data_IF_196324875505
#
_entry.id   IF_196324875505
#
_cell.length_a   1.000
_cell.length_b   1.000
_cell.length_c   1.000
_cell.angle_alpha   90.00
_cell.angle_beta   90.00
_cell.angle_gamma   90.00
#
_symmetry.space_group_name_H-M   'P 1'
#
loop_
_entity.id
_entity.type
_entity.pdbx_description
1 polymer ?
#
# COMPACT_ATOMS: atom_id res chain seq x y z
N UNK A 1 1.88 -5.98 -0.24
CA UNK A 1 1.65 -4.84 -0.40
C UNK A 1 0.97 -3.91 -1.30
N UNK A 2 0.62 -4.21 -2.47
CA UNK A 2 -1.04 -3.31 -2.68
C UNK A 2 -2.10 -2.98 -2.02
N UNK A 3 -2.39 -4.28 -1.33
CA UNK A 3 -3.07 -3.64 -0.05
C UNK A 3 -2.62 -2.81 0.84
N UNK A 4 -2.38 -2.34 1.70
CA UNK A 4 -1.00 -1.67 2.11
C UNK A 4 0.00 -1.17 1.67
N UNK A 5 0.09 0.30 1.13
CA UNK A 5 1.65 0.37 0.58
C UNK A 5 2.00 1.15 1.39
N UNK A 6 2.72 0.92 2.70
CA UNK A 6 3.51 1.07 3.62
C UNK A 6 4.61 1.05 3.29
N UNK A 7 5.57 1.84 4.40
CA UNK A 7 7.21 1.72 4.32
C UNK A 7 7.06 0.48 4.27
N UNK A 8 8.67 -0.14 3.45
CA UNK A 8 9.64 -1.39 3.91
C UNK A 8 10.01 -2.00 5.40
N UNK A 9 10.38 -0.72 6.31
CA UNK A 9 10.53 -0.85 6.89
C UNK A 9 9.32 -0.80 8.34
N UNK A 10 8.50 -0.53 7.79
CA UNK A 10 7.45 -0.78 8.89
C UNK A 10 6.49 -2.10 8.81
N UNK A 11 6.76 -2.21 7.30
CA UNK A 11 6.48 -3.80 6.86
C UNK A 11 7.22 -5.06 7.55
N UNK A 12 8.44 -4.80 7.77
CA UNK A 12 9.63 -5.53 8.52
C UNK A 12 9.66 -5.65 10.14
N UNK A 13 8.97 -4.38 10.48
CA UNK A 13 8.48 -3.94 12.12
C UNK A 13 7.38 -4.16 12.53
N UNK A 14 6.08 -4.93 11.59
CA UNK A 14 5.28 -5.50 12.22
C UNK A 14 5.11 -6.35 13.20
N UNK A 15 4.66 -5.93 14.31
CA UNK A 15 4.20 -6.77 15.40
C UNK A 15 2.42 -7.34 16.14
N UNK A 16 2.66 -8.61 15.69
CA UNK A 16 1.11 -8.98 16.03
C UNK A 16 0.57 -8.39 17.42
N UNK A 17 -0.34 -8.50 17.35
CA UNK A 17 -1.26 -7.43 18.75
C UNK A 17 -0.64 -6.12 18.55
N UNK A 18 0.00 -5.67 18.03
CA UNK A 18 0.08 -4.60 18.25
C UNK A 18 0.08 -3.55 17.06
N UNK A 19 0.59 -3.48 15.93
CA UNK A 19 0.88 -3.34 14.34
C UNK A 19 -0.23 -3.83 13.56
N UNK A 20 -0.38 -5.54 13.65
CA UNK A 20 -1.20 -6.30 13.32
C UNK A 20 -1.89 -6.82 14.18
N UNK A 21 -3.49 -5.96 13.81
CA UNK A 21 -4.56 -6.65 14.98
C UNK A 21 -5.54 -6.68 14.27
N UNK A 22 -6.49 -7.92 15.14
CA UNK A 22 -7.32 -8.42 14.67
C UNK A 22 -8.98 -7.98 15.66
N UNK A 23 -9.57 -7.05 15.35
CA UNK A 23 -10.59 -6.43 16.85
C UNK A 23 -11.38 -7.63 16.94
N UNK A 24 -11.97 -8.54 15.76
CA UNK A 24 -12.80 -9.75 16.34
C UNK A 24 -12.47 -10.89 16.63
N UNK A 25 -11.15 -11.17 16.74
CA UNK A 25 -10.21 -12.41 16.90
C UNK A 25 -10.12 -13.16 15.30
N UNK A 26 -9.01 -13.88 15.44
CA UNK A 26 -8.15 -14.35 14.52
C UNK A 26 -9.29 -14.43 12.86
N UNK A 27 -10.36 -15.40 13.15
CA UNK A 27 -11.25 -14.95 11.88
C UNK A 27 -11.85 -14.22 11.30
N UNK A 28 -11.93 -13.23 12.04
CA UNK A 28 -12.24 -11.58 11.95
C UNK A 28 -11.48 -11.05 10.97
N UNK A 29 -11.98 -9.91 10.75
CA UNK A 29 -10.73 -8.55 9.62
C UNK A 29 -9.95 -8.56 10.54
N UNK A 30 -8.75 -7.79 9.70
CA UNK A 30 -7.67 -7.55 10.46
C UNK A 30 -7.33 -6.40 9.75
N UNK A 31 -6.40 -5.84 10.85
CA UNK A 31 -5.85 -4.20 10.51
C UNK A 31 -4.40 -4.09 10.69
N UNK A 32 -3.91 -3.52 9.32
CA UNK A 32 -2.21 -3.23 9.90
C UNK A 32 -2.87 -1.30 10.19
N UNK A 33 -2.08 -1.30 11.39
CA UNK A 33 -2.26 -0.12 12.51
C UNK A 33 -1.06 0.41 12.71
N UNK A 34 -0.57 1.42 12.28
CA UNK A 34 0.94 2.35 12.61
C UNK A 34 0.88 3.47 12.90
N UNK A 35 1.12 3.63 14.46
CA UNK A 35 1.42 4.62 15.57
C UNK A 35 2.34 5.91 14.65
N UNK A 36 1.59 6.99 15.44
CA UNK A 36 2.70 8.30 15.02
C UNK A 36 3.86 7.97 14.90
N UNK A 37 4.49 7.35 16.22
CA UNK A 37 6.13 7.09 16.26
C UNK A 37 6.43 5.68 15.68
N UNK A 38 5.61 5.16 14.92
CA UNK A 38 6.28 3.99 14.06
C UNK A 38 5.80 4.59 12.72
N UNK A 39 5.53 5.85 12.58
CA UNK A 39 5.88 6.44 10.74
C UNK A 39 6.89 7.82 11.11
N UNK A 40 7.63 7.81 9.67
CA UNK A 40 8.52 8.86 9.38
C UNK A 40 8.15 9.98 9.45
N UNK A 41 6.40 10.25 9.24
CA UNK A 41 5.86 11.35 9.35
C UNK A 41 4.83 11.90 10.38
N UNK A 42 4.91 10.71 11.28
CA UNK A 42 4.04 11.03 12.63
C UNK A 42 2.84 10.85 12.25
N UNK A 43 2.05 10.57 10.63
CA UNK A 43 0.38 10.30 10.49
C UNK A 43 0.31 8.80 11.31
N UNK A 44 -0.47 8.76 11.53
CA UNK A 44 -0.95 7.11 11.81
C UNK A 44 -1.87 7.07 10.52
N UNK A 45 -1.38 5.47 10.43
CA UNK A 45 -1.86 4.52 9.19
C UNK A 45 -2.83 3.55 9.54
N UNK A 46 -3.53 3.66 9.16
CA UNK A 46 -4.58 2.18 9.42
C UNK A 46 -4.79 1.27 8.20
N UNK A 47 -4.72 0.18 7.72
CA UNK A 47 -4.67 0.13 6.45
C UNK A 47 -5.68 -1.46 6.69
N UNK A 48 -7.06 -1.46 6.25
CA UNK A 48 -7.98 -3.14 6.43
C UNK A 48 -7.02 -4.01 5.38
N UNK A 49 -6.88 -5.09 5.51
CA UNK A 49 -6.41 -6.19 5.04
C UNK A 49 -7.54 -6.51 3.83
N UNK A 50 -7.44 -7.06 2.99
CA UNK A 50 -8.49 -7.97 1.80
C UNK A 50 -8.25 -9.04 2.51
N UNK A 51 -9.47 -10.12 2.09
CA UNK A 51 -9.40 -11.21 2.27
C UNK A 51 -8.28 -12.28 2.05
N UNK A 52 -8.19 -11.86 0.58
CA UNK A 52 -7.15 -12.93 0.05
C UNK A 52 -5.31 -12.62 0.57
N UNK A 53 -5.21 -11.06 1.18
CA UNK A 53 -4.23 -10.92 1.78
C UNK A 53 -4.31 -11.74 3.25
N UNK A 54 -5.25 -11.65 3.44
CA UNK A 54 -6.00 -12.48 5.32
C UNK A 54 -5.14 -13.99 5.07
N UNK A 55 -6.00 -14.65 3.75
CA UNK A 55 -5.85 -16.32 3.44
C UNK A 55 -4.21 -15.93 3.39
N UNK A 56 -3.59 -15.93 2.82
CA UNK A 56 -1.91 -15.80 2.83
C UNK A 56 -1.33 -15.59 3.94
N UNK A 57 -2.01 -14.76 4.74
CA UNK A 57 -1.22 -14.18 6.15
C UNK A 57 -1.17 -15.88 7.40
N UNK A 58 -2.99 -16.25 7.23
CA UNK A 58 -3.30 -17.55 8.59
C UNK A 58 -2.24 -18.49 7.51
N UNK A 59 -2.23 -18.61 6.78
CA UNK A 59 -1.74 -19.85 6.51
C UNK A 59 0.09 -19.61 6.73
N UNK A 60 0.46 -18.54 6.84
CA UNK A 60 1.79 -18.08 6.73
C UNK A 60 2.35 -18.33 8.20
N UNK A 61 0.92 -17.94 9.41
CA UNK A 61 1.14 -18.45 10.79
C UNK A 61 1.08 -19.54 10.97
N UNK A 62 0.27 -20.29 9.99
CA UNK A 62 -0.17 -22.11 11.04
C UNK A 62 1.06 -22.85 10.36
N UNK A 63 1.74 -22.75 9.12
CA UNK A 63 2.43 -23.25 8.53
C UNK A 63 3.75 -23.08 8.98
N UNK A 64 4.03 -22.00 8.82
CA UNK A 64 5.95 -21.17 8.45
C UNK A 64 6.24 -20.98 9.48
N UNK A 65 5.15 -19.66 10.77
CA UNK A 65 5.70 -19.76 11.74
C UNK A 65 5.52 -20.56 13.26
N UNK A 66 4.67 -21.80 12.82
CA UNK A 66 4.42 -22.30 14.35
C UNK A 66 6.19 -23.44 14.09
N UNK A 67 6.71 -23.54 13.38
CA UNK A 67 8.09 -24.36 13.20
C UNK A 67 8.90 -23.09 13.80
N UNK A 68 8.82 -22.13 14.03
CA UNK A 68 9.83 -20.86 14.49
C UNK A 68 10.34 -21.31 16.08
N UNK A 69 11.24 -21.16 16.47
CA UNK A 69 11.63 -20.69 18.24
C UNK A 69 11.00 -19.59 18.62
N UNK A 70 10.73 -19.61 19.69
CA UNK A 70 10.08 -18.72 20.66
C UNK A 70 11.01 -17.37 20.96
N UNK A 71 11.88 -17.26 20.38
CA UNK A 71 12.92 -16.05 20.45
C UNK A 71 11.87 -14.69 20.74
N UNK A 72 11.70 -14.26 19.35
CA UNK A 72 11.24 -13.34 19.33
C UNK A 72 9.40 -13.07 18.34
N UNK A 73 8.48 -13.53 19.71
CA UNK A 73 7.41 -14.04 19.16
C UNK A 73 6.57 -13.12 18.58
N UNK A 74 6.74 -11.68 19.18
CA UNK A 74 5.82 -10.45 19.23
C UNK A 74 5.96 -9.99 17.30
N UNK A 75 7.59 -10.18 16.48
CA UNK A 75 7.28 -9.86 14.90
C UNK A 75 6.70 -10.73 13.91
N UNK A 76 5.85 -10.48 12.90
CA UNK A 76 5.21 -11.06 11.97
C UNK A 76 6.07 -11.64 11.08
N UNK A 77 7.51 -11.09 10.81
CA UNK A 77 8.61 -12.12 9.77
C UNK A 77 9.76 -12.56 10.90
N UNK A 78 9.57 -14.00 10.83
CA UNK A 78 10.37 -15.30 11.61
C UNK A 78 11.13 -15.71 10.48
N UNK A 79 12.37 -15.82 10.75
CA UNK A 79 13.42 -17.40 10.68
C UNK A 79 12.98 -18.40 10.59
N UNK A 80 13.54 -19.57 10.79
CA UNK A 80 12.85 -20.48 11.46
C UNK A 80 13.84 -21.04 12.68
N UNK A 81 15.09 -20.59 13.27
CA UNK A 81 15.95 -19.98 14.66
C UNK A 81 14.86 -19.15 15.50
N UNK A 82 13.86 -18.67 14.86
CA UNK A 82 13.13 -17.98 15.62
C UNK A 82 13.66 -16.24 15.86
N UNK A 83 14.34 -16.05 15.05
CA UNK A 83 14.80 -14.59 14.82
C UNK A 83 13.76 -13.86 14.21
N UNK A 84 14.22 -12.56 14.78
CA UNK A 84 13.22 -11.71 13.44
C UNK A 84 13.83 -11.51 11.97
N UNK A 85 13.44 -11.33 11.19
CA UNK A 85 14.28 -11.55 9.86
C UNK A 85 14.37 -10.03 9.48
N UNK A 86 15.95 -9.74 9.40
CA UNK A 86 16.09 -8.11 8.76
C UNK A 86 15.84 -7.57 7.74
N UNK A 87 15.62 -6.14 8.08
CA UNK A 87 15.10 -5.41 7.22
C UNK A 87 15.55 -5.56 5.95
N UNK A 88 16.63 -5.49 5.49
CA UNK A 88 17.26 -5.67 4.37
C UNK A 88 16.90 -6.93 3.88
N UNK A 89 17.06 -8.16 4.95
CA UNK A 89 16.29 -9.56 4.17
C UNK A 89 15.11 -9.72 3.38
N UNK A 90 14.29 -8.91 4.26
CA UNK A 90 13.10 -8.77 3.82
C UNK A 90 13.02 -7.84 2.14
N UNK A 91 13.54 -7.11 2.35
CA UNK A 91 13.56 -5.98 0.88
C UNK A 91 13.93 -6.53 -0.37
N UNK A 92 15.50 -7.44 0.20
CA UNK A 92 15.44 -8.26 -0.69
C UNK A 92 14.95 -9.13 -1.02
N UNK A 93 14.40 -10.03 -0.17
CA UNK A 93 13.41 -11.49 -0.38
C UNK A 93 12.14 -10.78 -1.79
N UNK A 94 11.35 -9.53 -0.94
CA UNK A 94 10.39 -8.71 -1.95
C UNK A 94 10.98 -8.67 -2.93
N UNK A 95 11.98 -8.17 -3.17
CA UNK A 95 12.40 -7.26 -4.61
C UNK A 95 12.89 -8.63 -5.36
N UNK A 96 13.71 -10.03 -4.99
CA UNK A 96 13.30 -11.03 -5.96
C UNK A 96 12.45 -11.96 -6.08
N UNK A 97 11.41 -11.76 -5.23
CA UNK A 97 10.52 -12.58 -5.51
C UNK A 97 9.70 -11.97 -6.47
N UNK A 98 9.59 -10.46 -6.62
CA UNK A 98 8.50 -9.67 -7.66
C UNK A 98 9.74 -10.16 -8.70
N UNK A 99 11.07 -9.67 -8.86
CA UNK A 99 11.41 -10.01 -10.06
C UNK A 99 11.13 -11.51 -10.56
N UNK A 100 10.95 -12.64 -9.69
CA UNK A 100 10.67 -13.84 -9.90
C UNK A 100 9.61 -14.17 -10.66
N UNK A 101 8.62 -13.35 -9.99
CA UNK A 101 7.28 -13.76 -10.24
C UNK A 101 6.78 -12.63 -11.46
N UNK A 102 7.12 -11.59 -11.87
CA UNK A 102 6.94 -10.82 -12.78
C UNK A 102 7.73 -10.23 -13.66
N UNK A 103 8.85 -10.85 -13.43
CA UNK A 103 10.57 -10.56 -14.45
C UNK A 103 10.89 -8.83 -14.37
N UNK A 104 10.64 -8.32 -13.24
CA UNK A 104 11.00 -6.73 -12.90
C UNK A 104 11.42 -6.94 -11.55
N UNK A 105 12.68 -6.05 -11.42
CA UNK A 105 12.95 -6.22 -10.18
C UNK A 105 12.35 -4.66 -9.55
N UNK A 106 11.49 -4.57 -8.77
CA UNK A 106 10.72 -3.45 -8.02
C UNK A 106 11.10 -3.44 -6.84
N UNK A 107 11.72 -2.31 -6.46
CA UNK A 107 11.45 -1.64 -5.06
C UNK A 107 10.91 -1.66 -4.22
N UNK A 108 10.61 -1.43 -3.19
CA UNK A 108 9.70 -1.36 -1.88
C UNK A 108 9.26 0.49 -2.26
N UNK A 109 9.68 0.95 -2.79
CA UNK A 109 9.34 2.76 -2.80
C UNK A 109 8.57 2.71 -4.61
N UNK A 110 9.24 1.30 -5.48
CA UNK A 110 8.74 1.54 -6.54
C UNK A 110 7.37 0.97 -6.78
N UNK A 111 7.23 0.16 -5.51
CA UNK A 111 5.80 -0.49 -5.02
C UNK A 111 4.70 0.43 -4.59
N UNK A 112 5.17 1.44 -3.36
CA UNK A 112 4.34 3.19 -3.11
C UNK A 112 3.96 3.63 -4.30
N UNK A 113 4.50 3.96 -5.26
CA UNK A 113 4.30 4.54 -6.60
C UNK A 113 3.85 4.30 -7.20
N UNK A 114 3.71 2.70 -7.78
CA UNK A 114 2.84 1.98 -8.69
C UNK A 114 1.00 2.12 -7.81
N UNK A 115 1.05 1.87 -6.94
CA UNK A 115 -0.07 1.97 -5.83
C UNK A 115 -0.68 3.05 -6.06
N UNK A 116 -0.25 4.34 -5.61
CA UNK A 116 -0.56 5.68 -5.66
C UNK A 116 -0.25 6.00 -7.39
N UNK A 117 -0.07 5.49 -8.38
CA UNK A 117 -0.21 5.57 -9.81
C UNK A 117 -1.58 5.07 -10.36
N UNK A 118 -1.37 4.00 -9.83
CA UNK A 118 -3.27 2.99 -10.48
C UNK A 118 -4.17 3.80 -9.76
N UNK A 119 -3.99 4.67 -8.44
CA UNK A 119 -5.21 5.14 -7.65
C UNK A 119 -5.53 6.40 -8.45
N UNK A 120 -4.31 7.14 -8.87
CA UNK A 120 -4.52 8.65 -10.06
C UNK A 120 -5.06 7.76 -11.65
N UNK A 121 -4.71 7.08 -12.01
CA UNK A 121 -5.41 6.33 -12.69
C UNK A 121 -6.47 6.04 -13.43
N UNK A 122 -7.37 6.06 -12.53
CA UNK A 122 -8.62 5.61 -11.88
C UNK A 122 -9.35 6.41 -11.85
N UNK A 123 -9.04 7.46 -10.57
CA UNK A 123 -9.52 8.64 -10.30
C UNK A 123 -8.30 9.69 -10.17
N UNK A 124 -7.80 10.43 -11.55
CA UNK A 124 -6.74 11.32 -10.98
C UNK A 124 -7.11 12.46 -10.28
N UNK A 125 -7.90 13.25 -10.48
CA UNK A 125 -8.25 14.21 -9.22
C UNK A 125 -8.16 13.27 -8.09
N UNK A 126 -8.30 12.41 -7.64
CA UNK A 126 -7.92 12.17 -5.92
C UNK A 126 -6.78 12.26 -5.36
N UNK A 127 -6.03 13.46 -5.45
CA UNK A 127 -5.08 13.71 -4.63
C UNK A 127 -4.85 13.21 -3.24
N UNK A 128 -6.02 13.81 -2.60
CA UNK A 128 -5.98 13.50 -1.56
C UNK A 128 -6.20 11.70 -0.94
N UNK A 129 -6.52 11.23 -1.43
CA UNK A 129 -6.88 10.00 -0.88
C UNK A 129 -5.54 9.25 -1.44
N UNK A 130 -4.47 9.52 -2.29
CA UNK A 130 -3.22 9.05 -2.62
C UNK A 130 -2.53 9.71 -1.47
N UNK A 131 -2.94 10.62 -0.92
CA UNK A 131 -1.94 11.68 0.27
C UNK A 131 -2.06 10.66 1.28
N UNK A 132 -3.54 10.27 1.92
CA UNK A 132 -3.55 9.78 2.89
C UNK A 132 -3.95 8.47 2.63
N UNK A 133 -3.38 7.87 2.07
CA UNK A 133 -3.05 6.28 1.74
C UNK A 133 -1.42 6.08 1.70
N UNK A 134 -0.61 6.92 1.23
CA UNK A 134 0.68 6.92 1.16
C UNK A 134 1.06 7.61 2.91
N UNK A 135 0.21 8.36 3.39
CA UNK A 135 1.04 8.80 4.63
C UNK A 135 1.53 10.02 4.97
N UNK A 136 1.47 10.66 3.42
CA UNK A 136 2.04 11.84 3.31
C UNK A 136 1.82 13.28 3.99
N UNK A 137 2.85 14.11 4.79
CA UNK A 137 2.19 15.37 5.65
C UNK A 137 2.01 16.36 4.63
N UNK A 138 2.57 16.09 3.42
CA UNK A 138 2.84 17.38 2.33
C UNK A 138 1.77 16.84 1.24
N UNK A 139 0.87 17.78 0.62
CA UNK A 139 0.34 17.07 -1.01
C UNK A 139 1.16 17.57 -2.00
N UNK A 140 2.15 18.44 -1.52
CA UNK A 140 3.37 18.97 -2.99
C UNK A 140 4.18 17.74 -2.92
N UNK A 141 4.54 16.81 -2.25
CA UNK A 141 5.25 16.07 -2.65
C UNK A 141 4.58 14.76 -3.31
N UNK A 142 2.96 14.64 -3.32
CA UNK A 142 2.54 13.65 -3.82
C UNK A 142 2.44 14.26 -5.52
N UNK A 143 1.84 15.90 -5.50
CA UNK A 143 1.35 16.90 -6.40
C UNK A 143 2.59 16.65 -7.68
N UNK A 144 3.88 16.58 -7.08
CA UNK A 144 5.28 16.72 -8.11
C UNK A 144 5.47 15.55 -8.53
N UNK A 145 5.03 14.41 -7.81
CA UNK A 145 5.71 13.29 -8.98
C UNK A 145 4.52 13.17 -9.82
N UNK A 146 3.11 13.09 -9.68
CA UNK A 146 2.17 13.05 -10.63
C UNK A 146 1.70 14.58 -11.07
N UNK A 147 2.13 15.73 -11.11
CA UNK A 147 1.81 16.25 -12.38
C UNK A 147 1.68 16.22 -13.61
N UNK A 148 2.43 15.16 -14.12
CA UNK A 148 2.57 15.03 -15.69
C UNK A 148 1.24 13.83 -15.75
N UNK A 149 0.69 13.27 -15.06
CA UNK A 149 -0.71 12.57 -15.03
C UNK A 149 -1.57 13.82 -15.14
N UNK A 150 -1.73 14.90 -14.29
CA UNK A 150 -2.97 15.67 -14.18
C UNK A 150 -2.56 16.61 -15.29
N UNK A 151 -1.70 17.18 -16.07
CA UNK A 151 -1.53 17.60 -17.31
C UNK A 151 -2.32 16.81 -18.61
N UNK A 152 -2.44 15.52 -18.65
CA UNK A 152 -3.20 14.66 -19.42
C UNK A 152 -4.54 14.44 -19.37
N UNK A 153 -5.05 14.44 -18.22
CA UNK A 153 -6.42 14.33 -17.63
C UNK A 153 -7.14 15.41 -17.73
N UNK A 154 -6.67 16.58 -17.18
CA UNK A 154 -7.02 18.26 -17.66
C UNK A 154 -7.41 18.46 -19.11
N UNK A 155 -6.27 18.04 -20.19
CA UNK A 155 -6.67 17.61 -21.79
C UNK A 155 -7.55 17.46 -21.63
N UNK A 156 -7.80 15.96 -21.14
CA UNK A 156 -9.30 15.13 -21.51
C UNK A 156 -10.17 15.57 -20.95
N UNK A 157 -10.49 16.57 -19.96
CA UNK A 157 -11.59 16.94 -19.02
C UNK A 157 -12.06 18.49 -20.08
N UNK A 158 -10.91 19.62 -20.26
CA UNK A 158 -11.03 20.49 -21.23
C UNK A 158 -11.56 19.86 -22.59
N UNK A 159 -11.30 18.78 -23.41
CA UNK A 159 -12.29 17.88 -24.49
C UNK A 159 -13.13 17.46 -24.32
N UNK A 160 -13.50 16.95 -23.35
CA UNK A 160 -15.35 16.45 -22.88
C UNK A 160 -15.81 17.60 -22.99
N UNK A 161 -15.55 19.04 -22.27
CA UNK A 161 -16.15 20.41 -22.19
C UNK A 161 -16.60 21.00 -23.18
N UNK A 162 -15.52 20.79 -24.61
CA UNK A 162 -15.42 21.29 -25.65
C UNK A 162 -16.29 20.29 -26.23
N UNK A 163 -16.74 18.78 -26.21
CA UNK A 163 -17.47 18.07 -26.91
C UNK A 163 -19.26 18.69 -26.68
N UNK A 164 -19.19 18.50 -24.99
CA UNK A 164 -20.38 18.87 -24.91
C UNK A 164 -20.90 20.47 -24.81
N UNK A 165 -20.16 21.29 -25.17
CA UNK A 165 -20.49 22.91 -25.83
C UNK A 165 -20.70 23.02 -26.97
N UNK A 166 -20.27 21.63 -27.89
CA UNK A 166 -20.29 21.78 -29.12
C UNK A 166 -21.69 20.93 -29.46
N UNK A 167 -22.53 20.36 -29.01
CA UNK A 167 -23.51 20.12 -29.14
C UNK A 167 -25.01 20.92 -28.52
N UNK A 168 -25.12 22.32 -29.96
CA UNK A 168 -26.26 22.88 -29.78
C UNK A 168 -27.30 22.23 -29.78
N UNK A 169 -28.32 22.53 -28.51
CA UNK A 169 -29.44 22.07 -29.04
C UNK A 169 -30.05 22.55 -29.74
N UNK A 170 -30.69 21.53 -30.32
CA UNK A 170 -31.56 21.31 -31.72
C UNK A 170 -32.66 22.34 -31.25
N UNK A 171 -33.01 23.82 -31.86
CA UNK A 171 -34.10 24.32 -32.07
C UNK A 171 -35.29 23.48 -32.50
N UNK A 172 -36.36 23.28 -31.47
CA UNK A 172 -37.63 23.22 -32.14
C UNK A 172 -38.27 24.48 -33.48
N UNK A 173 -38.46 23.60 -33.86
CA UNK A 173 -39.30 24.82 -35.20
C UNK A 173 -40.88 25.48 -34.72
#
# INVERSE_FOLDING_TARGET
MLAAPMRMQNLATLELGRSLQWPSGRNGPAYVVLRRDETKNEVPLEYPLPEHCLALLREYLDRYRNYATVKDREWLFLRLDGSRVPDSALRDGSTKAVARELGIAMTPHQFRHVAAAVALDVHPGALGLVRDLLGHRNIKTTSNFYAGMRTREAAREFDRILERSRTPGTKPS
#
